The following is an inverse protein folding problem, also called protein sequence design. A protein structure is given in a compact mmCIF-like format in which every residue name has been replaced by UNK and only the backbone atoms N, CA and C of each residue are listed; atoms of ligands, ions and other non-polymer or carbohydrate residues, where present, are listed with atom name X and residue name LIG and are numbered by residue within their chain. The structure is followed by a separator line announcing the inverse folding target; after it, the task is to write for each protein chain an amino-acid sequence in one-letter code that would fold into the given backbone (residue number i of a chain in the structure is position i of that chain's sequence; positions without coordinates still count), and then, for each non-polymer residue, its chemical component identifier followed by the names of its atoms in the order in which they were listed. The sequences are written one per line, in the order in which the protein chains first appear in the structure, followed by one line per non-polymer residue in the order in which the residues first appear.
data_IF_711675523016
#
_entry.id   IF_711675523016
#
_cell.length_a   1.000
_cell.length_b   1.000
_cell.length_c   1.000
_cell.angle_alpha   90.00
_cell.angle_beta   90.00
_cell.angle_gamma   90.00
#
_symmetry.space_group_name_H-M   'P 1'
#
loop_
_entity.id
_entity.type
_entity.pdbx_description
1 polymer ?
#
# COMPACT_ATOMS: atom_id res chain seq x y z
N UNK A 1 22.84 3.95 -4.58
CA UNK A 1 21.65 4.35 -3.80
C UNK A 1 21.77 4.98 -2.83
N UNK A 2 21.00 6.08 -2.75
CA UNK A 2 21.34 6.25 -1.29
C UNK A 2 19.59 6.22 -0.84
N UNK A 3 19.46 6.38 0.48
CA UNK A 3 18.42 5.87 1.43
C UNK A 3 16.93 6.33 0.60
N UNK A 4 17.42 7.75 0.21
CA UNK A 4 15.80 8.52 -0.45
C UNK A 4 15.26 7.93 -1.92
N UNK A 5 16.20 7.94 -2.50
CA UNK A 5 16.04 6.70 -3.61
C UNK A 5 15.70 6.05 -3.32
N UNK A 6 16.36 4.97 -2.88
CA UNK A 6 15.95 3.58 -2.83
C UNK A 6 13.99 3.20 -2.14
N UNK A 7 13.47 4.60 -1.17
CA UNK A 7 12.53 4.89 -0.86
C UNK A 7 11.59 4.84 -1.71
N UNK A 8 12.06 5.99 -2.47
CA UNK A 8 11.50 6.76 -3.69
C UNK A 8 11.05 5.71 -4.80
N UNK A 9 12.26 4.69 -5.35
CA UNK A 9 11.76 3.38 -6.27
C UNK A 9 11.00 2.62 -5.48
N UNK A 10 11.10 1.98 -4.23
CA UNK A 10 10.46 1.10 -3.16
C UNK A 10 8.64 1.71 -3.51
N UNK A 11 8.79 2.64 -3.04
CA UNK A 11 7.24 3.34 -2.79
C UNK A 11 6.42 3.19 -4.46
N UNK A 12 7.05 3.92 -5.42
CA UNK A 12 6.73 3.65 -6.84
C UNK A 12 6.40 2.42 -7.55
N UNK A 13 7.26 1.16 -6.93
CA UNK A 13 6.69 -0.17 -7.23
C UNK A 13 6.07 -0.88 -6.47
N UNK A 14 5.74 0.00 -4.87
CA UNK A 14 4.73 -0.67 -4.20
C UNK A 14 3.25 -0.04 -4.81
N UNK A 15 3.10 1.28 -5.38
CA UNK A 15 2.02 1.73 -6.10
C UNK A 15 2.23 0.90 -7.21
N UNK A 16 2.76 0.96 -8.23
CA UNK A 16 2.63 0.13 -9.56
C UNK A 16 1.82 -1.65 -9.03
N UNK A 17 2.54 -2.39 -8.27
CA UNK A 17 1.86 -3.60 -7.70
C UNK A 17 0.23 -3.35 -7.55
N UNK A 18 0.61 -2.88 -6.88
CA UNK A 18 -1.35 -2.11 -6.45
C UNK A 18 -2.16 -2.25 -7.58
N UNK A 19 -1.58 -1.26 -8.26
CA UNK A 19 -2.37 -0.71 -9.88
C UNK A 19 -2.25 -1.48 -10.78
N UNK A 20 -1.67 -2.67 -10.50
CA UNK A 20 -1.59 -4.07 -11.32
C UNK A 20 -2.74 -4.83 -10.73
N UNK A 21 -2.40 -5.31 -9.18
CA UNK A 21 -3.69 -5.68 -8.60
C UNK A 21 -5.17 -5.46 -8.82
N UNK A 22 -5.57 -3.95 -9.01
CA UNK A 22 -6.23 -3.63 -9.16
C UNK A 22 -6.71 -3.66 -10.69
N UNK A 23 -6.30 -3.93 -12.04
CA UNK A 23 -6.39 -4.11 -13.14
C UNK A 23 -6.72 -4.69 -13.55
N UNK A 24 -6.37 -5.92 -12.67
CA UNK A 24 -6.58 -7.33 -12.94
C UNK A 24 -7.57 -8.14 -11.88
N UNK A 25 -8.54 -7.03 -11.59
CA UNK A 25 -9.57 -7.43 -10.36
C UNK A 25 -10.47 -8.64 -10.36
N UNK A 26 -11.05 -8.94 -12.05
CA UNK A 26 -11.68 -10.01 -12.20
C UNK A 26 -11.06 -11.28 -11.86
N UNK A 27 -9.56 -11.40 -11.77
CA UNK A 27 -9.27 -12.68 -12.55
C UNK A 27 -8.83 -12.62 -10.32
N UNK A 28 -8.32 -11.97 -10.28
CA UNK A 28 -7.77 -11.65 -8.23
C UNK A 28 -8.92 -11.82 -7.50
N UNK A 29 -10.47 -11.91 -7.98
CA UNK A 29 -11.57 -11.86 -7.26
C UNK A 29 -11.78 -13.32 -7.46
N UNK A 30 -11.69 -13.95 -8.79
CA UNK A 30 -11.66 -15.85 -9.05
C UNK A 30 -10.90 -16.51 -8.25
N UNK A 31 -9.54 -15.72 -8.00
CA UNK A 31 -8.66 -16.67 -7.17
C UNK A 31 -9.19 -16.15 -5.76
N UNK A 32 -9.70 -15.52 -4.91
CA UNK A 32 -10.09 -15.77 -3.98
C UNK A 32 -11.33 -16.85 -3.56
N UNK A 33 -12.14 -16.72 -4.53
CA UNK A 33 -13.20 -17.84 -4.70
C UNK A 33 -13.02 -19.17 -4.45
N UNK A 34 -14.06 -19.78 -3.63
CA UNK A 34 -14.04 -21.44 -4.38
C UNK A 34 -13.85 -21.61 -5.58
N UNK A 35 -13.53 -22.98 -6.07
CA UNK A 35 -13.28 -23.31 -7.94
C UNK A 35 -14.63 -23.69 -8.40
N UNK A 36 -16.06 -23.47 -7.37
CA UNK A 36 -16.69 -23.72 -8.28
C UNK A 36 -17.88 -23.59 -6.87
N UNK A 37 -19.47 -23.23 -7.34
CA UNK A 37 -20.52 -23.02 -6.70
C UNK A 37 -20.75 -22.03 -5.99
N UNK A 38 -19.30 -20.86 -6.09
CA UNK A 38 -20.08 -19.30 -5.66
C UNK A 38 -21.23 -18.95 -6.27
N UNK A 39 -21.81 -17.78 -5.41
CA UNK A 39 -23.06 -16.98 -6.11
C UNK A 39 -22.25 -15.56 -6.17
N UNK A 40 -23.30 -15.00 -7.70
CA UNK A 40 -22.71 -13.41 -7.89
C UNK A 40 -22.92 -12.67 -7.09
N UNK A 41 -23.67 -12.89 -5.57
CA UNK A 41 -23.54 -12.16 -4.65
C UNK A 41 -22.23 -12.36 -3.78
N UNK A 42 -22.06 -13.15 -3.76
CA UNK A 42 -20.16 -13.40 -3.30
C UNK A 42 -19.13 -12.73 -4.02
N UNK A 43 -19.32 -12.55 -5.47
CA UNK A 43 -18.32 -12.20 -6.37
C UNK A 43 -18.32 -10.80 -6.44
N UNK A 44 -19.75 -10.03 -6.06
CA UNK A 44 -19.41 -8.48 -6.10
C UNK A 44 -19.33 -8.21 -4.36
N UNK A 45 -19.47 -9.10 -3.64
CA UNK A 45 -18.84 -8.60 -2.59
C UNK A 45 -17.34 -8.49 -2.03
N UNK A 46 -16.91 -9.53 -2.90
CA UNK A 46 -15.28 -9.51 -2.82
C UNK A 46 -14.96 -8.49 -3.86
N UNK A 47 -15.32 -8.07 -5.05
CA UNK A 47 -14.82 -7.55 -5.64
C UNK A 47 -14.85 -6.22 -5.33
N UNK A 48 -16.16 -5.77 -4.62
CA UNK A 48 -16.12 -4.37 -3.95
C UNK A 48 -14.89 -4.39 -2.76
N UNK A 49 -14.72 -5.12 -1.64
CA UNK A 49 -13.77 -5.31 -1.14
C UNK A 49 -12.03 -5.23 -1.85
N UNK A 50 -11.97 -5.96 -2.26
CA UNK A 50 -10.27 -5.68 -3.48
C UNK A 50 -10.40 -4.72 -3.80
N UNK A 51 -11.47 -3.80 -5.17
CA UNK A 51 -11.42 -2.56 -5.39
C UNK A 51 -10.91 -1.39 -4.09
N UNK A 52 -11.85 -1.78 -2.95
CA UNK A 52 -11.70 -0.87 -2.05
C UNK A 52 -10.70 -0.76 -1.09
N UNK A 53 -9.80 -1.90 -0.56
CA UNK A 53 -8.62 -2.04 -0.11
C UNK A 53 -7.43 -1.86 -1.14
N UNK A 54 -7.43 -1.85 -2.34
CA UNK A 54 -6.42 -1.37 -3.45
C UNK A 54 -6.92 0.06 -3.87
N UNK A 55 -7.45 0.27 -3.66
CA UNK A 55 -8.03 1.92 -3.89
C UNK A 55 -7.65 3.03 -2.65
N UNK A 56 -7.82 2.54 -1.52
CA UNK A 56 -7.20 3.28 -0.29
C UNK A 56 -5.51 3.36 -0.35
N UNK A 57 -5.07 1.84 -0.21
CA UNK A 57 -4.01 1.63 -0.18
C UNK A 57 -2.86 2.99 -1.49
N UNK A 58 -3.77 3.13 -2.60
CA UNK A 58 -3.30 3.43 -4.08
C UNK A 58 -3.20 4.73 -3.38
N UNK A 59 -4.61 5.74 -3.20
CA UNK A 59 -4.23 7.09 -2.37
C UNK A 59 -3.10 7.12 -1.72
N UNK A 60 -2.60 6.32 -0.92
CA UNK A 60 -1.78 6.39 0.62
C UNK A 60 -0.61 6.29 -0.16
N UNK A 61 -0.31 5.96 -1.09
CA UNK A 61 0.92 6.16 -1.40
C UNK A 61 1.19 7.09 -2.48
N UNK A 62 -0.10 8.02 -2.88
CA UNK A 62 0.07 9.02 -3.71
C UNK A 62 0.50 10.29 -2.41
N UNK A 63 -0.53 10.06 -1.67
CA UNK A 63 -0.61 10.98 -0.31
C UNK A 63 1.29 10.81 0.66
N UNK A 64 1.73 9.45 0.17
CA UNK A 64 3.14 10.04 1.05
C UNK A 64 4.13 10.34 -0.41
N UNK A 65 4.32 10.00 -1.36
CA UNK A 65 4.92 10.50 -2.44
C UNK A 65 4.89 11.96 -2.62
N UNK A 66 3.30 12.80 -2.48
CA UNK A 66 3.09 14.59 -1.81
C UNK A 66 4.08 14.73 -0.59
N UNK A 67 4.01 13.90 0.50
CA UNK A 67 4.65 14.33 2.28
C UNK A 67 6.07 14.15 1.58
N UNK A 68 6.77 12.97 0.85
CA UNK A 68 7.92 13.24 0.49
C UNK A 68 8.47 14.69 -0.18
N UNK A 69 7.86 15.12 -1.31
CA UNK A 69 8.33 16.58 -2.24
C UNK A 69 8.54 17.41 -1.34
N UNK A 70 7.16 17.55 -0.53
CA UNK A 70 7.30 18.54 0.66
C UNK A 70 8.16 18.55 1.92
N UNK A 71 8.51 17.08 2.20
CA UNK A 71 9.85 17.16 3.13
C UNK A 71 10.39 15.28 3.76
N UNK A 72 11.48 15.70 3.23
CA UNK A 72 12.09 14.76 3.33
C UNK A 72 12.38 14.37 4.90
N UNK A 73 12.20 13.26 5.38
CA UNK A 73 12.32 12.72 6.23
C UNK A 73 14.20 11.89 6.93
N UNK A 74 14.62 12.29 8.29
CA UNK A 74 15.64 11.62 8.85
C UNK A 74 15.77 10.25 7.95
N UNK A 75 17.02 9.64 7.95
CA UNK A 75 17.54 8.70 7.70
C UNK A 75 16.56 7.31 8.21
N UNK A 76 16.34 7.15 9.80
CA UNK A 76 16.24 6.44 10.80
C UNK A 76 14.41 6.08 10.15
N UNK A 77 13.33 6.75 9.76
CA UNK A 77 12.10 6.72 9.89
C UNK A 77 11.98 6.59 8.39
N UNK A 78 12.82 6.92 7.26
CA UNK A 78 12.93 6.59 5.53
C UNK A 78 13.19 5.22 5.81
N UNK A 79 13.80 4.68 6.07
CA UNK A 79 14.52 3.33 6.09
C UNK A 79 13.32 2.48 6.81
N UNK A 80 12.35 2.84 7.63
CA UNK A 80 11.69 2.07 8.17
C UNK A 80 10.62 1.64 7.94
N UNK A 81 9.88 2.90 6.91
CA UNK A 81 8.77 3.72 5.44
C UNK A 81 9.23 2.33 4.14
N UNK A 82 10.51 2.66 3.99
CA UNK A 82 10.82 1.79 3.14
C UNK A 82 10.35 0.45 3.43
N UNK A 83 11.00 -0.18 4.25
CA UNK A 83 11.06 -2.05 4.67
C UNK A 83 9.44 -2.12 5.22
N UNK A 84 8.65 -1.29 5.45
CA UNK A 84 7.19 -1.41 5.12
C UNK A 84 6.42 -1.56 3.40
N UNK A 85 7.52 -0.78 3.06
CA UNK A 85 6.42 -0.46 1.41
C UNK A 85 7.12 -1.69 0.95
N UNK A 86 8.34 -2.25 1.19
CA UNK A 86 9.32 -3.90 0.58
C UNK A 86 8.69 -4.66 0.87
N UNK A 87 7.83 -4.94 1.95
CA UNK A 87 7.23 -6.27 2.69
C UNK A 87 6.06 -6.04 2.20
N UNK A 88 5.17 -5.13 1.73
CA UNK A 88 4.29 -5.34 1.51
C UNK A 88 4.27 -5.09 0.04
N UNK A 89 5.43 -5.11 -0.68
CA UNK A 89 5.15 -5.31 -1.96
C UNK A 89 5.63 -6.58 -2.57
N UNK A 90 6.38 -7.23 -1.58
CA UNK A 90 6.48 -8.88 -1.53
C UNK A 90 5.34 -9.82 -1.52
N UNK A 91 4.20 -9.27 -0.02
CA UNK A 91 3.37 -9.54 -0.09
C UNK A 91 2.21 -10.02 -1.53
N UNK A 92 2.40 -8.20 -1.24
CA UNK A 92 1.05 -7.97 -2.92
C UNK A 92 1.49 -8.93 -4.07
N UNK A 93 2.77 -8.89 -4.61
CA UNK A 93 3.49 -9.93 -5.54
C UNK A 93 2.55 -11.47 -5.40
N UNK A 94 3.19 -12.08 -4.37
CA UNK A 94 2.62 -13.16 -4.06
C UNK A 94 1.18 -13.39 -4.40
N UNK A 95 0.32 -12.33 -3.87
CA UNK A 95 -1.31 -12.39 -4.54
C UNK A 95 -1.80 -12.26 -5.53
N UNK A 96 -0.78 -11.81 -6.23
CA UNK A 96 -0.82 -11.64 -7.99
C UNK A 96 -1.05 -12.96 -8.29
N UNK A 97 0.54 -13.86 -7.69
CA UNK A 97 0.74 -14.92 -8.42
C UNK A 97 -0.17 -16.07 -7.94
N UNK A 98 -0.60 -15.86 -6.64
CA UNK A 98 -1.38 -16.89 -5.83
C UNK A 98 -2.81 -16.72 -5.48
N UNK A 99 -3.60 -17.86 -5.12
CA UNK A 99 -4.84 -17.36 -4.82
C UNK A 99 -4.81 -17.49 -3.49
N UNK A 100 -5.49 -16.36 -2.75
CA UNK A 100 -5.41 -15.31 -1.52
C UNK A 100 -7.10 -15.46 -1.01
N UNK A 101 -7.77 -15.30 0.27
CA UNK A 101 -8.72 -14.87 0.32
C UNK A 101 -8.27 -13.04 0.60
N UNK A 102 -9.53 -12.01 -0.01
CA UNK A 102 -9.55 -11.19 0.45
C UNK A 102 -9.27 -10.28 1.50
N UNK A 103 -9.22 -11.04 2.67
CA UNK A 103 -9.19 -10.70 4.20
C UNK A 103 -7.36 -10.38 4.45
N UNK A 104 -6.46 -10.92 3.57
CA UNK A 104 -5.21 -11.06 3.17
C UNK A 104 -4.67 -9.75 2.73
N UNK A 105 -5.74 -9.23 1.92
CA UNK A 105 -5.28 -7.48 1.00
C UNK A 105 -5.58 -6.13 2.45
N UNK A 106 -6.46 -6.92 2.97
CA UNK A 106 -6.75 -5.63 4.36
C UNK A 106 -5.55 -5.64 5.47
N UNK A 107 -4.64 -6.97 5.68
CA UNK A 107 -3.65 -7.22 6.45
C UNK A 107 -2.55 -6.75 5.97
N UNK A 108 -2.30 -6.56 4.89
CA UNK A 108 -1.14 -5.89 4.39
C UNK A 108 -1.65 -4.54 3.96
N UNK A 109 -2.43 -4.25 4.01
CA UNK A 109 -2.86 -2.43 4.08
C UNK A 109 -2.75 -2.20 5.31
N UNK A 110 -3.18 -3.24 6.92
CA UNK A 110 -3.54 -1.96 8.02
C UNK A 110 -1.75 -2.53 8.54
N UNK A 111 -1.06 -3.45 7.83
CA UNK A 111 0.21 -3.58 8.52
C UNK A 111 1.41 -3.10 8.50
N UNK A 112 1.34 -2.57 6.60
CA UNK A 112 2.39 -2.03 5.82
C UNK A 112 1.76 -0.67 5.58
N UNK A 113 0.76 -0.65 4.73
CA UNK A 113 0.45 0.53 4.27
C UNK A 113 0.12 1.41 5.14
N UNK A 114 -0.99 1.46 5.88
CA UNK A 114 -1.18 2.57 6.71
C UNK A 114 -0.27 2.78 8.29
N UNK A 115 0.75 1.89 8.46
CA UNK A 115 1.60 2.57 9.52
C UNK A 115 2.39 3.44 8.29
N UNK A 116 3.33 2.85 7.33
CA UNK A 116 3.98 4.05 6.72
C UNK A 116 3.71 5.30 6.34
N UNK A 117 2.18 5.77 6.12
CA UNK A 117 1.48 6.97 6.17
C UNK A 117 1.58 7.30 8.03
N UNK A 118 1.15 6.62 8.76
CA UNK A 118 1.24 7.10 10.03
C UNK A 118 2.71 8.19 10.13
N UNK A 119 3.54 7.35 9.84
CA UNK A 119 4.98 7.49 10.17
C UNK A 119 5.03 8.96 9.20
N UNK A 120 4.81 8.43 8.06
CA UNK A 120 5.54 10.03 7.29
C UNK A 120 4.59 11.47 8.06
N UNK A 121 3.13 10.92 7.58
CA UNK A 121 2.17 12.56 8.78
C UNK A 121 2.80 12.56 9.71
N UNK A 122 3.18 11.68 10.77
CA UNK A 122 3.69 12.63 12.04
C UNK A 122 5.02 13.45 12.08
N UNK A 123 5.71 13.27 10.99
CA UNK A 123 7.01 13.36 10.98
C UNK A 123 6.79 15.09 10.44
N UNK A 124 5.73 15.20 9.29
CA UNK A 124 4.96 16.10 8.51
C UNK A 124 5.04 17.14 9.51
N UNK A 125 3.32 16.54 10.40
CA UNK A 125 3.29 17.37 11.24
C UNK A 125 4.00 17.62 12.38
N UNK A 126 4.96 17.34 13.10
CA UNK A 126 6.13 17.52 14.01
C UNK A 126 6.85 18.43 13.35
N UNK A 127 7.42 18.60 12.40
CA UNK A 127 8.32 19.61 11.68
C UNK A 127 7.47 21.19 11.66
N UNK A 128 6.44 20.76 10.42
CA UNK A 128 5.45 22.22 10.68
C UNK A 128 5.11 23.11 12.23
N UNK A 129 4.90 22.33 13.02
CA UNK A 129 4.64 23.02 14.76
C UNK A 129 6.32 23.32 14.99
N UNK A 130 7.34 23.02 14.75
CA UNK A 130 8.72 22.95 14.88
C UNK A 130 8.93 24.62 14.28
N UNK A 131 8.64 24.73 12.89
CA UNK A 131 8.80 26.12 12.37
C UNK A 131 7.71 27.41 12.73
N UNK A 132 6.75 27.03 13.43
CA UNK A 132 5.54 27.78 13.94
C UNK A 132 6.41 28.20 15.27
N UNK A 133 7.16 27.90 15.92
CA UNK A 133 8.08 28.54 16.96
C UNK A 133 9.12 29.32 16.85
N UNK A 134 9.50 29.18 15.70
CA UNK A 134 10.36 30.46 15.26
C UNK A 134 10.37 31.84 14.69
#
# INVERSE_FOLDING_TARGET
MDCLSAYFITLTAHAVLLMLALWDTPENVLSTLPLDGWTAREYWDVEASLVVSLGIAIVFCVIEMLLLAFQVPSTGPLLLTLLLHFSASICIFKFIVDSHPVAHFWLVFAFFSLPSLIINLFIFLSSFRLSGFC
#
